data_IF_197959293905
#
_entry.id   IF_197959293905
#
_cell.length_a   1.000
_cell.length_b   1.000
_cell.length_c   1.000
_cell.angle_alpha   90.00
_cell.angle_beta   90.00
_cell.angle_gamma   90.00
#
_symmetry.space_group_name_H-M   'P 1'
#
loop_
_entity.id
_entity.type
_entity.pdbx_description
1 polymer ?
#
# COMPACT_ATOMS: atom_id res chain seq x y z
N UNK A 1 -26.16 20.48 -9.76
CA UNK A 1 -25.47 20.67 -8.41
C UNK A 1 -24.72 19.38 -8.06
N UNK A 2 -24.20 18.35 -9.01
CA UNK A 2 -23.70 17.25 -8.72
C UNK A 2 -22.20 17.32 -9.26
N UNK A 3 -21.80 17.94 -10.16
CA UNK A 3 -20.39 17.97 -10.45
C UNK A 3 -19.26 18.59 -9.23
N UNK A 4 -19.45 19.44 -7.85
CA UNK A 4 -18.72 19.75 -6.98
C UNK A 4 -18.06 19.07 -5.85
N UNK A 5 -19.51 18.02 -5.72
CA UNK A 5 -19.28 16.89 -4.87
C UNK A 5 -18.51 16.15 -5.05
N UNK A 6 -18.07 15.46 -6.59
CA UNK A 6 -17.19 14.65 -6.55
C UNK A 6 -15.71 14.80 -6.54
N UNK A 7 -15.52 16.02 -7.25
CA UNK A 7 -13.77 16.43 -7.04
C UNK A 7 -13.31 16.67 -5.41
N UNK A 8 -14.63 16.66 -4.44
CA UNK A 8 -14.15 17.06 -3.29
C UNK A 8 -13.43 15.89 -2.38
N UNK A 9 -14.44 14.81 -2.72
CA UNK A 9 -13.96 13.56 -2.49
C UNK A 9 -12.67 12.95 -3.39
N UNK A 10 -12.28 12.97 -4.43
CA UNK A 10 -11.46 12.70 -5.13
C UNK A 10 -9.92 13.38 -4.09
N UNK A 11 -9.83 14.70 -3.85
CA UNK A 11 -8.72 14.71 -3.30
C UNK A 11 -8.67 14.59 -1.79
N UNK A 12 -9.77 14.53 -1.12
CA UNK A 12 -9.72 14.17 -0.02
C UNK A 12 -9.17 12.60 0.05
N UNK A 13 -9.66 11.45 -0.39
CA UNK A 13 -9.12 10.07 -0.84
C UNK A 13 -7.47 10.37 -1.23
N UNK A 14 -7.05 11.38 -1.68
CA UNK A 14 -5.72 11.64 -2.39
C UNK A 14 -4.93 12.01 -1.30
N UNK A 15 -5.64 13.01 -0.04
CA UNK A 15 -4.96 13.50 1.07
C UNK A 15 -4.62 12.48 1.97
N UNK A 16 -5.73 11.82 2.28
CA UNK A 16 -5.62 10.63 3.03
C UNK A 16 -4.56 9.73 2.48
N UNK A 17 -4.58 8.96 1.40
CA UNK A 17 -3.61 8.16 0.79
C UNK A 17 -1.76 8.80 1.57
N UNK A 18 -1.23 9.99 1.11
CA UNK A 18 -0.31 10.29 1.26
C UNK A 18 -0.34 10.82 3.04
N UNK A 19 -1.23 11.20 4.06
CA UNK A 19 -1.10 11.08 5.22
C UNK A 19 -1.02 9.73 5.68
N UNK A 20 -1.59 8.00 5.01
CA UNK A 20 -1.48 7.43 5.41
C UNK A 20 0.22 6.50 5.25
N UNK A 21 0.52 6.96 3.99
CA UNK A 21 1.96 6.69 3.71
C UNK A 21 3.37 7.36 4.23
N UNK A 22 2.84 8.57 4.79
CA UNK A 22 3.33 9.75 5.77
C UNK A 22 3.47 9.10 7.40
N UNK A 23 1.97 8.41 7.98
CA UNK A 23 2.47 7.80 9.04
C UNK A 23 3.37 6.88 8.82
N UNK A 24 3.17 5.45 7.61
CA UNK A 24 4.28 4.38 7.05
C UNK A 24 5.90 4.98 7.83
N UNK A 25 5.78 6.23 6.98
CA UNK A 25 7.00 6.60 6.84
C UNK A 25 7.80 7.28 8.65
N UNK A 26 7.20 8.08 9.17
CA UNK A 26 7.50 8.38 10.42
C UNK A 26 7.58 7.21 11.71
N UNK A 27 6.81 6.08 10.99
CA UNK A 27 7.19 4.84 12.11
C UNK A 27 7.90 4.42 11.81
N UNK A 28 8.60 3.95 10.75
CA UNK A 28 9.79 3.38 10.06
C UNK A 28 11.36 3.91 10.40
N UNK A 29 11.03 5.63 10.45
CA UNK A 29 12.07 6.46 10.23
C UNK A 29 12.52 6.34 11.99
N UNK A 30 12.24 5.91 12.87
CA UNK A 30 12.09 5.91 14.24
C UNK A 30 13.36 5.04 14.62
N UNK A 31 12.93 4.01 13.72
CA UNK A 31 14.29 2.37 14.10
C UNK A 31 15.26 2.50 12.71
N UNK A 32 15.16 3.19 11.77
CA UNK A 32 16.33 3.01 10.49
C UNK A 32 16.43 4.08 9.50
N UNK A 33 17.51 4.74 9.72
CA UNK A 33 17.54 5.67 8.14
C UNK A 33 17.37 5.19 6.83
N UNK A 34 18.14 3.47 6.80
CA UNK A 34 17.37 3.11 5.68
C UNK A 34 16.24 2.11 5.20
N UNK A 35 15.26 2.40 6.43
CA UNK A 35 14.22 2.23 6.51
C UNK A 35 13.01 3.43 5.75
N UNK A 36 13.60 4.49 6.59
CA UNK A 36 13.09 6.23 6.11
C UNK A 36 13.61 6.03 4.97
N UNK A 37 14.40 6.09 4.20
CA UNK A 37 15.21 6.53 2.72
C UNK A 37 14.32 5.26 1.88
N UNK A 38 14.10 3.98 2.06
CA UNK A 38 12.75 2.90 1.09
C UNK A 38 11.70 3.97 1.26
N UNK A 39 10.83 3.99 2.69
CA UNK A 39 9.51 4.70 2.83
C UNK A 39 9.72 6.00 2.20
N UNK A 40 10.90 6.87 2.24
CA UNK A 40 10.60 8.10 1.71
C UNK A 40 10.11 7.75 -0.18
N UNK A 41 11.12 6.77 -0.61
CA UNK A 41 10.78 6.62 -1.98
C UNK A 41 9.33 5.87 -2.47
N UNK A 42 8.88 5.27 -1.29
CA UNK A 42 7.42 4.90 -1.34
C UNK A 42 6.58 5.57 -1.52
N UNK A 43 6.87 6.63 -0.47
CA UNK A 43 5.67 7.56 -0.30
C UNK A 43 5.53 8.79 -1.79
N UNK A 44 7.04 8.98 -1.92
CA UNK A 44 7.17 9.80 -3.45
C UNK A 44 6.24 9.23 -4.58
N UNK A 45 6.33 8.28 -4.67
CA UNK A 45 5.97 7.13 -5.86
C UNK A 45 3.92 7.13 -5.22
N UNK A 46 3.44 6.90 -3.92
CA UNK A 46 2.41 7.28 -4.01
C UNK A 46 1.79 8.15 -4.80
N UNK A 47 2.68 9.53 -3.99
CA UNK A 47 2.18 11.01 -4.71
C UNK A 47 2.44 11.04 -5.56
N UNK A 48 3.39 10.89 -6.81
CA UNK A 48 3.14 10.80 -8.00
C UNK A 48 2.07 9.90 -8.53
N UNK A 49 1.68 8.98 -8.22
CA UNK A 49 0.42 7.84 -8.80
C UNK A 49 -1.15 8.64 -8.29
N UNK A 50 -1.37 9.39 -7.36
CA UNK A 50 -2.37 9.96 -7.23
C UNK A 50 -2.25 11.74 -7.77
N UNK A 51 -1.50 11.96 -7.95
CA UNK A 51 -0.86 13.50 -8.32
C UNK A 51 -1.43 13.02 -10.35
N UNK A 52 -0.37 11.79 -10.82
CA UNK A 52 -0.89 11.55 -12.15
C UNK A 52 -1.87 10.36 -12.82
N UNK A 53 -2.62 10.05 -11.61
CA UNK A 53 -4.04 9.17 -11.93
C UNK A 53 -3.14 8.16 -12.24
N UNK A 54 -1.86 7.70 -11.49
CA UNK A 54 -1.59 6.40 -12.23
C UNK A 54 -1.94 5.18 -11.12
N UNK A 55 -2.67 4.13 -11.15
CA UNK A 55 -2.95 2.98 -10.03
C UNK A 55 -1.70 1.98 -9.69
N UNK A 56 -0.99 2.19 -10.55
CA UNK A 56 0.30 1.06 -10.90
C UNK A 56 1.31 1.83 -10.22
N UNK A 57 1.76 3.32 -10.22
CA UNK A 57 2.46 3.96 -9.33
C UNK A 57 2.23 3.99 -7.84
N UNK A 58 0.62 4.05 -7.28
CA UNK A 58 0.16 4.13 -6.52
C UNK A 58 0.39 2.59 -5.63
N UNK A 59 0.56 1.62 -6.20
CA UNK A 59 0.54 0.18 -6.18
C UNK A 59 2.02 -0.04 -5.33
N UNK A 60 3.03 0.48 -6.54
CA UNK A 60 4.35 0.25 -6.52
C UNK A 60 4.97 0.96 -5.22
N UNK A 61 4.33 2.24 -5.16
CA UNK A 61 4.91 3.28 -3.87
C UNK A 61 4.42 2.18 -2.75
N UNK A 62 2.84 1.79 -2.64
CA UNK A 62 2.96 0.98 -1.51
C UNK A 62 3.66 0.13 -0.94
N UNK A 63 4.18 -0.69 -2.20
CA UNK A 63 4.85 -1.85 -1.75
C UNK A 63 5.97 -1.43 -1.36
N UNK A 64 6.50 -0.40 -1.34
CA UNK A 64 7.98 0.13 -1.39
C UNK A 64 7.54 0.67 0.06
N UNK A 65 6.17 1.32 -0.06
CA UNK A 65 6.40 2.12 1.36
C UNK A 65 6.59 0.76 2.93
N UNK A 66 5.92 -0.68 2.17
CA UNK A 66 6.08 -2.11 3.12
C UNK A 66 7.46 -2.42 3.26
N UNK A 67 7.80 -2.30 1.91
CA UNK A 67 9.60 -2.68 1.85
C UNK A 67 10.61 -1.76 3.23
N UNK A 68 9.90 -0.63 3.20
CA UNK A 68 10.92 0.50 4.90
C UNK A 68 10.11 -0.41 5.91
N UNK A 69 8.77 -1.01 6.00
CA UNK A 69 8.63 -1.43 7.24
C UNK A 69 9.13 -3.26 7.37
N UNK A 70 9.61 -3.97 6.59
CA UNK A 70 10.48 -5.05 6.34
C UNK A 70 11.84 -4.47 6.80
N UNK A 71 12.53 -3.36 6.53
CA UNK A 71 13.91 -3.12 6.76
C UNK A 71 13.95 -2.28 7.89
N UNK A 72 12.44 -1.76 8.98
CA UNK A 72 12.71 -0.99 9.99
C UNK A 72 12.41 -2.66 10.59
N UNK A 73 11.51 -3.67 10.77
CA UNK A 73 12.03 -5.40 11.44
C UNK A 73 13.13 -5.84 11.17
N UNK A 74 13.79 -5.26 9.96
CA UNK A 74 15.44 -6.19 10.21
C UNK A 74 16.27 -5.20 11.02
N UNK A 75 15.87 -4.11 11.53
CA UNK A 75 16.79 -3.37 12.54
C UNK A 75 15.75 -3.31 13.87
N UNK A 76 15.10 -4.23 14.92
CA UNK A 76 14.78 -4.89 15.77
C UNK A 76 13.17 -3.87 16.20
N UNK A 77 12.60 -2.81 15.31
CA UNK A 77 10.99 -2.64 14.96
C UNK A 77 10.75 -3.59 16.31
N UNK A 78 10.16 -3.01 17.15
CA UNK A 78 9.09 -3.89 17.94
C UNK A 78 7.57 -4.06 17.38
N UNK A 79 7.15 -5.07 17.32
CA UNK A 79 5.93 -5.79 16.51
C UNK A 79 4.56 -4.99 16.11
N UNK A 80 4.24 -4.13 17.34
CA UNK A 80 3.25 -3.28 17.50
C UNK A 80 3.70 -2.28 16.43
N UNK A 81 4.58 -1.64 16.45
CA UNK A 81 5.58 -0.66 15.15
C UNK A 81 5.10 -1.57 13.99
N UNK A 82 5.47 -2.23 13.69
CA UNK A 82 5.51 -3.26 12.27
C UNK A 82 3.67 -3.10 11.91
N UNK A 83 3.02 -3.40 12.58
CA UNK A 83 1.69 -2.98 12.16
C UNK A 83 1.39 -2.67 11.86
N UNK A 84 1.77 -0.59 12.58
CA UNK A 84 1.09 0.34 12.77
C UNK A 84 1.72 0.66 10.87
N UNK A 85 2.77 0.79 10.90
CA UNK A 85 3.74 0.85 9.62
C UNK A 85 3.07 0.12 8.61
N UNK A 86 2.43 -1.11 8.83
CA UNK A 86 1.79 -2.43 7.29
C UNK A 86 0.88 -1.42 7.40
N UNK A 87 -0.08 -1.20 7.95
CA UNK A 87 -1.51 -0.38 8.55
C UNK A 87 -1.42 0.41 7.35
N UNK A 88 -0.41 1.75 7.54
CA UNK A 88 -0.12 2.90 6.72
C UNK A 88 -0.28 2.92 5.62
N UNK A 89 1.08 1.80 5.37
CA UNK A 89 1.08 1.34 3.52
C UNK A 89 -0.37 0.91 3.02
N UNK A 90 -0.79 -0.04 3.72
CA UNK A 90 -2.08 -0.81 3.28
C UNK A 90 -3.00 0.57 3.03
N UNK A 91 -3.51 1.37 3.91
CA UNK A 91 -4.37 2.64 3.78
C UNK A 91 -3.75 3.79 2.57
N UNK A 92 -2.37 3.36 2.51
CA UNK A 92 -2.21 4.30 1.57
C UNK A 92 -2.78 3.62 -0.03
N UNK A 93 -2.54 2.77 0.19
CA UNK A 93 -2.70 1.87 -1.17
C UNK A 93 -4.33 1.85 -1.26
N UNK A 94 -4.63 1.62 -0.32
CA UNK A 94 -6.50 1.90 -0.61
C UNK A 94 -7.18 3.43 -1.35
N UNK A 95 -6.79 4.14 -0.20
CA UNK A 95 -6.96 5.20 -0.59
C UNK A 95 -6.56 5.58 -1.85
N UNK A 96 -5.34 5.70 -1.75
CA UNK A 96 -4.40 5.77 -3.53
C UNK A 96 -5.36 5.41 -4.84
N UNK A 97 -5.51 4.08 -4.77
CA UNK A 97 -7.03 3.38 -5.29
C UNK A 97 -7.94 4.21 -5.77
N UNK A 98 -8.39 4.11 -4.68
CA UNK A 98 -10.08 5.07 -4.63
C UNK A 98 -9.72 6.17 -5.27
N UNK A 99 -8.84 7.21 -5.02
CA UNK A 99 -8.72 8.40 -5.54
C UNK A 99 -8.08 8.48 -7.23
N UNK A 100 -7.53 7.33 -7.28
CA UNK A 100 -7.37 7.03 -8.87
C UNK A 100 -8.48 6.98 -9.53
N UNK A 101 -9.26 5.66 -9.43
CA UNK A 101 -10.50 5.20 -10.08
C UNK A 101 -11.76 6.08 -10.36
N UNK A 102 -11.50 6.95 -8.57
CA UNK A 102 -12.73 8.32 -8.73
C UNK A 102 -12.37 8.85 -9.46
N UNK A 103 -11.22 9.40 -10.00
CA UNK A 103 -10.50 10.71 -10.72
C UNK A 103 -10.90 10.08 -12.11
N UNK A 104 -10.61 8.75 -12.63
CA UNK A 104 -10.95 7.96 -13.82
C UNK A 104 -12.32 8.04 -14.33
N UNK A 105 -13.30 7.83 -13.20
CA UNK A 105 -14.96 7.74 -13.46
C UNK A 105 -15.82 9.09 -13.85
N UNK A 106 -14.82 10.43 -12.75
CA UNK A 106 -15.46 11.38 -12.83
C UNK A 106 -14.82 12.55 -14.36
N UNK A 107 -14.13 11.79 -14.87
CA UNK A 107 -13.24 12.02 -16.15
C UNK A 107 -13.75 11.77 -17.64
N UNK A 108 -14.67 10.78 -17.35
CA UNK A 108 -14.74 10.20 -18.99
C UNK A 108 -15.78 8.53 -18.58
N UNK A 109 -16.89 9.28 -18.88
CA UNK A 109 -17.58 7.84 -19.73
C UNK A 109 -17.53 7.52 -21.39
N UNK A 110 -16.19 6.20 -20.97
CA UNK A 110 -15.76 5.99 -22.39
C UNK A 110 -15.02 4.82 -21.31
N UNK A 111 -15.28 3.63 -21.76
CA UNK A 111 -14.94 2.57 -22.48
C UNK A 111 -13.55 1.66 -21.78
N UNK A 112 -13.96 1.10 -21.46
CA UNK A 112 -13.64 -1.16 -21.54
C UNK A 112 -12.01 -1.23 -21.40
N UNK A 113 -11.90 -2.62 -20.62
CA UNK A 113 -11.28 -3.61 -20.82
C UNK A 113 -9.47 -3.64 -20.31
N UNK A 114 -8.98 -2.95 -20.65
CA UNK A 114 -7.61 -2.15 -20.34
C UNK A 114 -7.14 -2.09 -18.77
N UNK A 115 -8.50 -1.84 -17.97
CA UNK A 115 -8.62 -1.50 -16.48
C UNK A 115 -8.48 -2.88 -15.60
N UNK A 116 -9.63 -3.78 -16.49
CA UNK A 116 -9.80 -5.03 -15.70
C UNK A 116 -7.97 -5.82 -16.01
N UNK A 117 -7.36 -5.59 -17.13
CA UNK A 117 -5.95 -6.65 -16.89
C UNK A 117 -5.33 -5.75 -16.32
N UNK A 118 -5.23 -4.58 -15.89
CA UNK A 118 -3.95 -3.66 -15.27
C UNK A 118 -4.22 -4.02 -13.64
N UNK A 119 -5.68 -4.64 -13.76
CA UNK A 119 -6.75 -4.72 -12.11
C UNK A 119 -5.66 -5.87 -11.78
N UNK A 120 -6.18 -6.92 -12.80
CA UNK A 120 -5.32 -8.22 -12.19
C UNK A 120 -4.18 -8.53 -12.66
N UNK A 121 -3.47 -7.89 -13.40
CA UNK A 121 -1.88 -7.65 -13.43
C UNK A 121 -1.40 -7.18 -12.01
N UNK A 122 -1.74 -6.37 -11.26
CA UNK A 122 -1.59 -5.77 -10.09
C UNK A 122 -1.95 -6.73 -8.62
N UNK A 123 -3.53 -7.28 -9.19
CA UNK A 123 -3.62 -8.52 -8.01
C UNK A 123 -2.78 -9.68 -7.88
N UNK A 124 -2.52 -9.82 -9.22
CA UNK A 124 -1.50 -10.87 -9.48
C UNK A 124 -0.07 -10.50 -9.06
N UNK A 125 0.40 -9.18 -9.24
CA UNK A 125 1.87 -9.14 -8.33
C UNK A 125 1.48 -8.83 -7.37
N UNK A 126 0.95 -8.06 -6.50
CA UNK A 126 0.33 -8.31 -5.41
C UNK A 126 0.08 -9.51 -4.39
N UNK A 127 -0.08 -10.29 -5.20
CA UNK A 127 -0.02 -12.25 -4.91
C UNK A 127 0.94 -12.73 -5.03
N UNK A 128 1.57 -12.34 -5.31
CA UNK A 128 3.07 -13.14 -5.52
C UNK A 128 3.94 -12.41 -4.82
N UNK A 129 4.14 -11.34 -4.41
CA UNK A 129 4.52 -10.61 -3.89
C UNK A 129 4.36 -10.70 -2.30
N UNK A 130 3.13 -10.76 -1.95
CA UNK A 130 2.69 -11.47 -0.69
C UNK A 130 3.65 -12.98 -0.44
N UNK A 131 2.92 -13.58 -1.22
CA UNK A 131 3.24 -15.22 -1.19
C UNK A 131 5.33 -15.11 -1.17
N UNK A 132 5.53 -14.32 -1.60
CA UNK A 132 7.64 -14.37 -1.75
C UNK A 132 7.83 -13.92 0.02
N UNK A 133 7.02 -12.84 0.00
CA UNK A 133 7.65 -12.68 1.51
C UNK A 133 7.02 -13.58 2.76
N UNK A 134 5.70 -14.06 2.84
CA UNK A 134 5.80 -15.29 3.45
C UNK A 134 6.40 -16.53 3.56
N UNK A 135 7.09 -16.78 2.46
CA UNK A 135 8.16 -17.66 2.02
C UNK A 135 9.67 -17.21 2.69
N UNK A 136 9.57 -15.50 2.45
CA UNK A 136 11.43 -15.79 3.15
C UNK A 136 11.02 -15.51 4.31
N UNK A 137 10.22 -15.23 5.14
CA UNK A 137 9.73 -15.13 6.58
C UNK A 137 9.68 -16.53 7.36
N UNK A 138 9.18 -17.87 6.62
CA UNK A 138 8.84 -18.83 6.90
C UNK A 138 10.67 -19.56 6.55
N UNK A 139 10.97 -19.25 5.73
CA UNK A 139 12.70 -19.76 5.76
C UNK A 139 13.52 -19.24 6.26
N UNK A 140 13.19 -18.50 7.48
CA UNK A 140 14.21 -17.68 7.92
C UNK A 140 14.25 -17.64 9.74
N UNK A 141 12.76 -17.92 10.31
CA UNK A 141 13.01 -18.47 11.66
C UNK A 141 12.55 -19.64 11.75
N UNK A 142 13.37 -20.22 13.18
CA UNK A 142 13.45 -21.48 13.65
C UNK A 142 13.22 -20.71 15.34
N UNK A 143 11.83 -20.77 15.55
CA UNK A 143 10.98 -21.25 16.79
C UNK A 143 11.18 -19.53 17.24
N UNK A 144 9.37 -19.63 18.32
CA UNK A 144 8.77 -18.92 18.97
C UNK A 144 8.24 -17.53 18.46
N UNK A 145 6.83 -17.68 18.62
CA UNK A 145 6.04 -16.36 18.33
C UNK A 145 6.02 -15.31 17.13
N UNK A 146 6.71 -16.34 16.13
CA UNK A 146 6.81 -15.17 14.85
C UNK A 146 5.57 -14.27 14.66
N UNK A 147 6.33 -12.76 14.69
CA UNK A 147 6.26 -11.31 13.96
C UNK A 147 5.69 -12.02 12.34
N UNK A 148 6.34 -12.37 11.71
CA UNK A 148 6.47 -12.94 10.81
C UNK A 148 4.88 -13.57 10.48
N UNK A 149 4.41 -14.13 11.23
CA UNK A 149 2.95 -14.81 11.05
C UNK A 149 1.87 -13.65 10.75
N UNK A 150 2.43 -12.35 12.06
CA UNK A 150 1.66 -11.58 12.38
C UNK A 150 0.99 -11.00 10.59
N UNK A 151 2.41 -10.36 10.56
CA UNK A 151 2.54 -9.47 9.30
C UNK A 151 2.18 -10.52 7.84
N UNK A 152 2.11 -11.72 7.75
CA UNK A 152 1.90 -12.77 7.23
C UNK A 152 0.19 -12.58 6.64
N UNK A 153 -0.41 -12.64 8.17
CA UNK A 153 -1.90 -13.38 8.38
C UNK A 153 -2.65 -11.20 8.17
N UNK A 154 -1.70 -10.50 8.30
CA UNK A 154 -2.11 -8.68 7.66
C UNK A 154 -2.12 -9.12 6.30
N UNK A 155 -1.21 -9.40 5.97
CA UNK A 155 -1.08 -9.37 4.94
C UNK A 155 -2.34 -9.99 3.78
N UNK A 156 -2.27 -11.11 4.07
CA UNK A 156 -3.45 -12.29 3.58
C UNK A 156 -4.40 -11.67 4.08
N UNK A 157 -5.17 -11.23 4.85
CA UNK A 157 -6.27 -10.64 5.72
C UNK A 157 -6.38 -9.48 4.09
N UNK A 158 -5.38 -9.32 3.61
CA UNK A 158 -5.76 -7.29 3.08
C UNK A 158 -5.80 -7.77 1.86
N UNK A 159 -5.19 -8.79 1.43
CA UNK A 159 -5.70 -9.70 0.34
C UNK A 159 -6.90 -10.05 -0.20
N UNK A 160 -7.33 -10.78 0.77
CA UNK A 160 -8.76 -11.61 1.06
C UNK A 160 -9.79 -10.14 1.18
N UNK A 161 -9.54 -9.19 1.50
CA UNK A 161 -10.59 -7.92 1.92
C UNK A 161 -10.41 -7.64 0.33
N UNK A 162 -9.72 -6.84 -0.21
CA UNK A 162 -8.96 -6.63 -1.43
C UNK A 162 -9.71 -7.87 -2.57
N UNK A 163 -10.36 -8.33 -2.54
CA UNK A 163 -10.67 -9.75 -3.27
C UNK A 163 -12.08 -9.61 -3.45
N UNK A 164 -12.98 -9.44 -2.11
CA UNK A 164 -13.69 -9.78 -1.62
C UNK A 164 -14.76 -8.02 -1.67
N UNK A 165 -14.07 -7.07 -2.01
CA UNK A 165 -14.18 -5.42 -2.67
C UNK A 165 -15.11 -5.99 -4.19
N UNK A 166 -16.21 -5.52 -4.05
CA UNK A 166 -16.73 -5.32 -5.79
C UNK A 166 -17.24 -4.35 -6.17
#
# INVERSE_FOLDING_TARGET
MTQEIDRSRQRLSGALAVAAGLLTLVVVALWSSSAAAVALGGLALVLAGVTRGSVAAVVAGSLVLFGGVIVAGLADAGPVWLLVGTLGAVLAWDFGEQAVTLGQQVGRHAATARGELVHAGVSLAVGVASVGVVALVFSTVDGGFHVGALVVLLVAALVLVSAIRP
#
